data_IF_941614420501
#
_entry.id   IF_941614420501
#
_cell.length_a   1.000
_cell.length_b   1.000
_cell.length_c   1.000
_cell.angle_alpha   90.00
_cell.angle_beta   90.00
_cell.angle_gamma   90.00
#
_symmetry.space_group_name_H-M   'P 1'
#
loop_
_entity.id
_entity.type
_entity.pdbx_description
1 polymer ?
#
# COMPACT_ATOMS: atom_id res chain seq x y z
N UNK A 1 -5.50 -6.30 -7.15
CA UNK A 1 -5.64 -7.40 -7.13
C UNK A 1 -6.41 -7.47 -5.77
N UNK A 2 -7.09 -8.62 -5.47
CA UNK A 2 -7.94 -9.13 -4.85
C UNK A 2 -7.22 -9.38 -3.51
N UNK A 3 -7.97 -9.33 -2.35
CA UNK A 3 -7.93 -8.79 -0.83
C UNK A 3 -6.47 -7.79 -0.57
N UNK A 4 -5.84 -7.04 -1.62
CA UNK A 4 -4.77 -6.19 -0.83
C UNK A 4 -4.94 -5.48 -0.33
N UNK A 5 -5.71 -4.27 -1.32
CA UNK A 5 -6.07 -2.84 -0.19
C UNK A 5 -7.00 -3.20 0.75
N UNK A 6 -7.88 -3.71 1.23
CA UNK A 6 -8.48 -4.26 3.16
C UNK A 6 -7.07 -4.57 3.52
N UNK A 7 -6.50 -5.53 2.97
CA UNK A 7 -5.37 -6.60 3.63
C UNK A 7 -4.69 -5.40 4.43
N UNK A 8 -4.50 -4.06 3.34
CA UNK A 8 -3.07 -3.39 3.74
C UNK A 8 -3.71 -1.90 5.09
N UNK A 9 -5.04 -1.98 4.35
CA UNK A 9 -5.73 -0.99 5.93
C UNK A 9 -5.81 -1.72 7.02
N UNK A 10 -6.29 -3.37 7.33
CA UNK A 10 -6.34 -3.78 8.42
C UNK A 10 -5.21 -4.09 9.16
N UNK A 11 -3.71 -4.05 8.65
CA UNK A 11 -2.49 -4.59 9.41
C UNK A 11 -2.28 -3.25 9.78
N UNK A 12 -2.34 -2.27 8.71
CA UNK A 12 -1.67 -0.77 9.36
C UNK A 12 -3.07 -0.27 10.82
N UNK A 13 -4.24 -0.86 10.28
CA UNK A 13 -5.25 -0.49 11.65
C UNK A 13 -4.40 -1.05 12.86
N UNK A 14 -4.25 -2.33 12.95
CA UNK A 14 -3.62 -2.78 13.77
C UNK A 14 -2.58 -2.00 14.55
N UNK A 15 -1.74 -1.11 13.83
CA UNK A 15 -0.69 -0.73 14.49
C UNK A 15 -1.01 0.75 14.91
N UNK A 16 -2.12 1.25 14.29
CA UNK A 16 -2.55 2.20 14.66
C UNK A 16 -3.28 2.26 15.77
N UNK A 17 -4.14 1.27 16.04
CA UNK A 17 -4.96 1.22 17.14
C UNK A 17 -4.22 1.15 18.37
N UNK A 18 -2.78 -0.09 18.60
CA UNK A 18 -1.96 -0.33 19.75
C UNK A 18 -1.34 1.12 20.07
N UNK A 19 -0.63 1.40 19.08
CA UNK A 19 -0.04 3.51 19.05
C UNK A 19 -1.26 4.09 19.93
N UNK A 20 -2.61 4.01 19.15
CA UNK A 20 -2.96 4.84 19.96
C UNK A 20 -3.80 4.92 21.35
N UNK A 21 -3.91 3.33 21.74
CA UNK A 21 -4.02 2.80 22.89
C UNK A 21 -2.91 3.12 24.00
N UNK A 22 -1.72 3.10 23.69
CA UNK A 22 -0.87 3.07 24.32
C UNK A 22 -0.79 4.39 24.53
N UNK A 23 -0.78 5.28 24.10
CA UNK A 23 -0.72 7.10 24.21
C UNK A 23 -1.96 7.24 24.52
N UNK A 24 -2.74 6.91 25.34
CA UNK A 24 -4.18 7.01 25.80
C UNK A 24 -5.70 7.71 24.81
N UNK A 25 -5.04 7.72 23.54
CA UNK A 25 -5.96 8.10 22.69
C UNK A 25 -7.22 7.28 21.83
N UNK A 26 -8.43 7.11 23.32
CA UNK A 26 -9.31 6.37 22.95
C UNK A 26 -10.30 6.45 21.63
N UNK A 27 -10.08 7.83 21.22
CA UNK A 27 -10.73 7.67 20.26
C UNK A 27 -10.70 7.48 18.78
N UNK A 28 -8.97 8.28 18.59
CA UNK A 28 -8.28 7.26 17.70
C UNK A 28 -8.21 6.08 17.27
N UNK A 29 -7.82 4.70 18.59
CA UNK A 29 -7.81 3.99 18.86
C UNK A 29 -8.92 2.73 18.79
N UNK A 30 -10.25 3.33 18.64
CA UNK A 30 -11.99 2.98 18.38
C UNK A 30 -11.86 2.77 16.70
N UNK A 31 -11.32 4.09 16.71
CA UNK A 31 -11.74 4.53 14.98
C UNK A 31 -10.88 3.17 14.50
N UNK A 32 -9.66 3.47 14.39
CA UNK A 32 -8.43 2.13 14.21
C UNK A 32 -9.38 0.49 14.03
N UNK A 33 -10.02 0.35 15.28
CA UNK A 33 -10.25 -0.95 15.58
C UNK A 33 -11.63 -0.90 15.10
N UNK A 34 -12.31 -0.11 14.50
CA UNK A 34 -13.59 0.04 13.68
C UNK A 34 -13.18 -0.50 11.84
N UNK A 35 -12.12 0.50 11.76
CA UNK A 35 -11.67 0.64 10.46
C UNK A 35 -11.18 -0.88 10.62
N UNK A 36 -10.15 -1.49 11.02
CA UNK A 36 -9.87 -2.94 11.69
C UNK A 36 -10.68 -4.41 11.34
N UNK A 37 -12.01 -3.68 12.30
CA UNK A 37 -13.55 -5.07 11.95
C UNK A 37 -13.87 -4.57 10.38
N UNK A 38 -13.98 -3.31 10.15
CA UNK A 38 -14.50 -3.24 9.02
C UNK A 38 -13.95 -3.87 7.17
N UNK A 39 -12.14 -3.66 7.73
CA UNK A 39 -11.08 -4.36 6.57
C UNK A 39 -11.35 -6.04 6.54
N UNK A 40 -11.26 -5.93 7.79
CA UNK A 40 -10.84 -8.21 7.92
C UNK A 40 -13.24 -8.06 7.74
N UNK A 41 -13.66 -7.75 7.95
CA UNK A 41 -15.20 -8.54 7.42
C UNK A 41 -15.30 -8.36 6.15
N UNK A 42 -14.90 -7.37 5.17
CA UNK A 42 -14.53 -7.54 4.16
C UNK A 42 -13.82 -8.00 3.28
N UNK A 43 -12.74 -8.31 4.18
CA UNK A 43 -11.53 -9.18 3.17
C UNK A 43 -12.40 -10.45 3.18
N UNK A 44 -12.81 -11.07 4.00
CA UNK A 44 -13.59 -12.51 3.74
C UNK A 44 -14.45 -12.83 2.69
N UNK A 45 -14.79 -11.88 1.63
CA UNK A 45 -15.33 -12.14 0.96
C UNK A 45 -14.55 -11.21 -0.26
N UNK A 46 -13.73 -10.35 -0.07
CA UNK A 46 -12.08 -10.18 -1.37
C UNK A 46 -11.45 -10.13 -1.38
N UNK A 47 -11.02 -11.54 -0.59
CA UNK A 47 -9.66 -12.43 -0.63
C UNK A 47 -10.00 -13.33 -1.89
N UNK A 48 -8.83 -13.71 -2.75
CA UNK A 48 -8.99 -14.36 -3.41
C UNK A 48 -9.28 -15.87 -2.92
N UNK A 49 -10.40 -16.39 -4.52
CA UNK A 49 -11.31 -15.49 -5.01
C UNK A 49 -12.72 -14.72 -4.61
N UNK A 50 -12.01 -13.74 -5.21
CA UNK A 50 -12.59 -12.45 -4.76
C UNK A 50 -14.15 -12.51 -5.06
N UNK A 51 -15.28 -12.54 -4.54
CA UNK A 51 -16.71 -12.40 -4.52
C UNK A 51 -17.31 -11.11 -4.63
N UNK A 52 -16.82 -9.85 -4.22
CA UNK A 52 -17.54 -8.60 -4.02
C UNK A 52 -15.85 -7.48 -4.61
N UNK A 53 -16.31 -6.68 -4.54
CA UNK A 53 -15.34 -5.85 -4.86
C UNK A 53 -15.05 -4.41 -4.71
N UNK A 54 -14.22 -3.58 -3.61
CA UNK A 54 -14.04 -2.74 -3.07
C UNK A 54 -14.46 -1.13 -4.10
N UNK A 55 -14.36 -1.37 -5.20
CA UNK A 55 -14.47 0.01 -6.21
C UNK A 55 -13.51 0.90 -5.87
N UNK A 56 -13.34 2.18 -6.80
CA UNK A 56 -12.25 3.69 -6.35
C UNK A 56 -13.21 4.56 -5.30
N UNK A 57 -14.09 4.11 -5.10
CA UNK A 57 -15.35 4.56 -4.45
C UNK A 57 -14.73 4.44 -2.57
N UNK A 58 -14.87 3.14 -2.33
CA UNK A 58 -14.50 2.14 -1.44
C UNK A 58 -12.74 2.14 -1.18
N UNK A 59 -11.85 2.17 -1.88
CA UNK A 59 -10.74 2.43 -1.88
C UNK A 59 -10.01 3.81 -1.70
N UNK A 60 -11.10 4.74 -2.33
CA UNK A 60 -10.36 6.43 -1.52
C UNK A 60 -11.38 6.68 -0.39
N UNK A 61 -12.33 6.39 0.14
CA UNK A 61 -12.99 6.39 1.30
C UNK A 61 -11.80 5.67 2.61
N UNK A 62 -11.23 4.30 2.02
CA UNK A 62 -10.54 3.28 3.15
C UNK A 62 -9.13 4.74 3.52
N UNK A 63 -8.62 4.95 2.36
CA UNK A 63 -7.26 5.89 2.03
C UNK A 63 -7.35 7.18 2.92
N UNK A 64 -8.88 7.96 2.76
CA UNK A 64 -8.65 8.52 3.93
C UNK A 64 -8.96 8.19 5.28
N UNK A 65 -9.38 7.76 5.83
CA UNK A 65 -9.86 7.03 6.83
C UNK A 65 -8.32 6.65 7.21
N UNK A 66 -7.82 5.85 6.73
CA UNK A 66 -5.58 5.83 7.18
C UNK A 66 -5.11 7.10 7.23
N UNK A 67 -5.55 7.90 6.24
CA UNK A 67 -4.83 9.58 6.13
C UNK A 67 -4.84 10.33 7.65
N UNK A 68 -6.48 10.20 7.59
CA UNK A 68 -7.05 10.62 8.77
C UNK A 68 -6.80 10.15 10.45
N UNK A 69 -6.56 8.70 10.61
CA UNK A 69 -5.81 8.19 11.65
C UNK A 69 -3.95 8.65 11.85
N UNK A 70 -3.55 8.76 10.61
CA UNK A 70 -2.71 9.26 11.15
C UNK A 70 -1.94 10.56 11.01
N UNK A 71 -2.87 11.26 11.00
CA UNK A 71 -2.50 12.68 10.89
C UNK A 71 -3.20 13.03 12.72
N UNK A 72 -4.34 12.19 13.40
CA UNK A 72 -4.57 12.57 14.46
C UNK A 72 -3.86 11.53 15.64
N UNK A 73 -3.15 10.76 15.16
CA UNK A 73 -2.27 10.02 15.92
C UNK A 73 -1.12 11.01 16.71
N UNK A 74 -1.25 10.91 17.79
CA UNK A 74 -0.42 11.93 18.89
C UNK A 74 0.46 11.22 19.73
N UNK A 75 1.90 11.60 19.66
CA UNK A 75 2.88 10.46 20.36
C UNK A 75 3.62 11.77 21.39
N UNK A 76 2.86 11.95 22.92
CA UNK A 76 2.56 13.11 23.67
C UNK A 76 4.31 12.70 24.45
N UNK A 77 4.98 11.42 24.27
CA UNK A 77 6.04 10.90 24.94
C UNK A 77 7.32 10.72 24.14
N UNK A 78 6.69 11.01 22.46
CA UNK A 78 8.08 10.30 21.97
C UNK A 78 8.62 11.87 21.54
N UNK A 79 10.30 11.47 20.82
CA UNK A 79 10.59 12.31 19.88
C UNK A 79 10.44 13.33 19.29
N UNK A 80 9.99 14.24 18.57
CA UNK A 80 9.78 14.97 17.76
C UNK A 80 9.43 14.13 16.19
N UNK A 81 11.00 13.69 15.81
CA UNK A 81 11.36 13.15 14.83
C UNK A 81 10.01 11.75 14.79
N UNK A 82 10.42 10.89 15.97
CA UNK A 82 9.37 9.52 16.34
C UNK A 82 7.56 9.80 15.71
N UNK A 83 7.35 11.45 16.13
CA UNK A 83 6.16 11.43 15.49
C UNK A 83 5.79 12.00 14.16
N UNK A 84 6.57 12.03 13.35
CA UNK A 84 6.52 11.20 11.64
C UNK A 84 6.88 10.72 11.55
N UNK A 85 8.32 9.43 11.94
CA UNK A 85 8.55 8.47 11.17
C UNK A 85 7.01 7.36 11.48
N UNK A 86 6.55 7.85 12.66
CA UNK A 86 5.45 6.16 13.18
C UNK A 86 4.40 6.03 12.35
N UNK A 87 3.48 7.31 11.71
CA UNK A 87 2.72 7.31 11.07
C UNK A 87 2.90 6.96 9.59
N UNK A 88 4.20 7.75 9.07
CA UNK A 88 4.96 7.21 7.92
C UNK A 88 5.48 5.37 7.85
N UNK A 89 5.91 4.74 8.63
CA UNK A 89 5.95 3.29 9.03
C UNK A 89 4.67 2.19 8.96
N UNK A 90 3.85 2.87 9.26
CA UNK A 90 2.40 2.35 9.25
C UNK A 90 2.25 2.39 8.09
N UNK A 91 2.47 3.22 7.31
CA UNK A 91 1.88 3.44 6.01
C UNK A 91 2.41 2.90 4.73
N UNK A 92 3.74 2.62 5.42
CA UNK A 92 4.98 2.00 4.65
C UNK A 92 4.59 1.44 2.93
N UNK A 93 3.73 -0.07 3.37
CA UNK A 93 3.75 -0.32 1.83
C UNK A 93 3.11 0.07 1.06
N UNK A 94 2.14 1.38 1.62
CA UNK A 94 1.36 2.09 0.69
C UNK A 94 2.00 3.17 -0.39
N UNK A 95 2.99 3.87 0.68
CA UNK A 95 4.30 4.82 0.51
C UNK A 95 5.21 4.11 -0.41
N UNK A 96 6.01 3.15 -0.34
CA UNK A 96 6.31 2.15 -1.43
C UNK A 96 6.11 1.66 -2.30
N UNK A 97 4.48 1.17 -2.19
CA UNK A 97 4.20 1.34 -3.53
C UNK A 97 3.64 2.47 -4.61
N UNK A 98 3.67 3.03 -3.63
CA UNK A 98 3.12 4.86 -4.76
C UNK A 98 4.18 5.26 -5.34
N UNK A 99 5.93 4.76 -4.23
CA UNK A 99 6.92 5.68 -4.99
C UNK A 99 7.32 4.74 -6.27
N UNK A 100 7.15 3.14 -6.22
CA UNK A 100 7.59 1.96 -6.70
C UNK A 100 6.65 2.80 -8.28
N UNK A 101 5.45 2.72 -8.50
CA UNK A 101 4.87 3.08 -9.74
C UNK A 101 5.00 4.28 -10.21
N UNK A 102 5.61 5.49 -9.52
CA UNK A 102 5.42 6.90 -9.55
C UNK A 102 7.17 6.83 -10.54
N UNK A 103 8.12 6.29 -9.85
CA UNK A 103 9.53 6.52 -10.03
C UNK A 103 9.30 5.06 -11.75
N UNK A 104 8.83 4.14 -11.73
CA UNK A 104 8.55 3.27 -12.78
C UNK A 104 8.00 4.20 -13.86
N UNK A 105 6.80 5.06 -14.06
CA UNK A 105 6.23 5.28 -14.79
C UNK A 105 6.97 6.89 -15.36
N UNK A 106 7.70 7.57 -14.33
CA UNK A 106 8.69 8.65 -14.41
C UNK A 106 9.54 8.17 -15.87
N UNK A 107 10.10 6.92 -14.98
CA UNK A 107 11.09 6.88 -16.36
C UNK A 107 11.10 6.40 -17.22
N UNK A 108 9.87 6.02 -17.78
CA UNK A 108 9.29 5.85 -19.04
C UNK A 108 8.55 6.80 -19.96
N UNK A 109 8.51 7.80 -19.15
CA UNK A 109 8.21 8.93 -19.79
C UNK A 109 6.26 9.03 -19.80
N UNK A 110 6.00 8.17 -18.37
CA UNK A 110 4.48 8.20 -18.85
C UNK A 110 4.03 9.40 -17.51
N UNK A 111 2.78 9.45 -17.86
CA UNK A 111 2.02 10.48 -16.63
C UNK A 111 1.67 9.13 -15.43
N UNK A 112 2.31 9.87 -13.99
CA UNK A 112 2.47 9.09 -13.30
C UNK A 112 0.63 8.74 -12.04
N UNK A 113 -0.20 9.51 -13.18
CA UNK A 113 -1.58 9.40 -12.09
C UNK A 113 -2.51 9.45 -13.19
N UNK A 114 -2.02 9.76 -14.57
CA UNK A 114 -3.20 9.19 -15.50
C UNK A 114 -3.03 7.90 -16.28
N UNK A 115 -1.88 7.08 -15.98
CA UNK A 115 -2.09 6.07 -16.67
C UNK A 115 -2.47 4.88 -16.19
N UNK A 116 -3.53 3.93 -16.70
CA UNK A 116 -3.65 2.70 -15.69
C UNK A 116 -3.04 1.59 -16.17
N UNK A 117 -1.98 0.86 -15.45
CA UNK A 117 -1.50 -0.15 -15.52
C UNK A 117 -1.13 -1.14 -14.10
N UNK A 118 -0.95 -2.11 -14.41
CA UNK A 118 -0.44 -3.47 -13.45
C UNK A 118 1.19 -3.28 -13.67
N UNK A 119 1.52 -2.26 -12.81
CA UNK A 119 2.58 -1.69 -12.40
C UNK A 119 3.01 -1.73 -10.95
N UNK A 120 2.18 -1.93 -9.89
CA UNK A 120 2.09 -1.99 -8.98
C UNK A 120 3.38 -3.04 -8.38
N UNK A 121 3.64 -3.29 -6.76
CA UNK A 121 4.44 -3.53 -6.14
C UNK A 121 4.09 -5.72 -6.43
N UNK A 122 2.53 -5.38 -6.10
CA UNK A 122 1.92 -6.88 -5.82
C UNK A 122 1.89 -7.65 -7.25
N UNK A 123 1.93 -6.90 -8.09
CA UNK A 123 1.66 -7.51 -9.44
C UNK A 123 3.30 -8.22 -10.03
N UNK A 124 4.19 -7.32 -9.68
CA UNK A 124 5.73 -7.49 -9.98
C UNK A 124 6.18 -8.54 -8.90
N UNK A 125 5.80 -9.19 -8.08
CA UNK A 125 6.04 -9.91 -7.07
C UNK A 125 5.06 -11.07 -7.96
N UNK A 126 4.41 -11.25 -8.36
CA UNK A 126 3.50 -12.40 -8.71
C UNK A 126 4.00 -12.88 -9.66
N UNK A 127 4.22 -11.71 -10.74
CA UNK A 127 5.77 -11.67 -11.88
C UNK A 127 6.70 -12.96 -11.83
N UNK A 128 7.10 -12.30 -10.31
CA UNK A 128 8.51 -13.28 -9.93
C UNK A 128 8.19 -14.64 -9.20
N UNK A 129 7.12 -14.87 -9.37
CA UNK A 129 6.62 -16.25 -8.96
C UNK A 129 5.73 -16.59 -7.64
N UNK A 130 5.71 -15.64 -6.79
CA UNK A 130 4.99 -16.01 -5.84
C UNK A 130 3.54 -15.99 -5.84
N UNK A 131 2.92 -15.98 -7.47
CA UNK A 131 1.59 -15.67 -7.53
C UNK A 131 0.89 -14.92 -6.74
N UNK A 132 -0.42 -15.13 -6.74
CA UNK A 132 -1.07 -13.58 -6.56
C UNK A 132 -1.29 -13.83 -5.16
N UNK A 133 -1.92 -14.79 -4.64
CA UNK A 133 -2.19 -15.08 -2.88
C UNK A 133 -0.49 -14.83 -2.56
N UNK A 134 0.78 -15.19 -2.81
CA UNK A 134 1.86 -15.25 -2.25
C UNK A 134 2.21 -13.47 -1.77
N UNK A 135 1.83 -12.79 -3.10
CA UNK A 135 2.37 -11.50 -3.38
C UNK A 135 1.72 -10.75 -2.59
N UNK A 136 0.36 -10.55 -2.16
CA UNK A 136 -0.67 -9.70 -1.57
C UNK A 136 -0.01 -10.44 0.22
N UNK A 137 0.37 -11.78 0.58
CA UNK A 137 0.45 -12.30 2.21
C UNK A 137 1.91 -12.03 2.22
N UNK A 138 3.08 -11.39 1.07
CA UNK A 138 4.06 -10.45 1.72
C UNK A 138 4.11 -9.47 1.68
N UNK A 139 3.25 -8.55 1.04
CA UNK A 139 2.78 -7.34 1.36
C UNK A 139 2.29 -7.42 2.94
N UNK A 140 1.50 -7.99 3.20
CA UNK A 140 0.96 -7.80 4.86
C UNK A 140 1.49 -8.56 5.75
N UNK A 141 2.64 -9.18 5.62
CA UNK A 141 4.00 -9.53 6.36
C UNK A 141 4.69 -8.71 6.46
N UNK A 142 5.41 -7.45 5.32
CA UNK A 142 5.98 -6.30 5.41
C UNK A 142 5.47 -4.69 5.74
N UNK A 143 3.75 -4.78 5.78
CA UNK A 143 3.00 -4.21 6.16
C UNK A 143 3.22 -4.36 8.02
N UNK A 144 2.86 -5.41 8.55
CA UNK A 144 2.93 -5.87 9.53
C UNK A 144 4.46 -5.67 10.28
N UNK A 145 5.69 -6.07 9.89
CA UNK A 145 6.72 -5.46 10.11
C UNK A 145 7.01 -4.33 9.99
N UNK A 146 6.42 -3.60 9.30
CA UNK A 146 6.76 -2.36 9.57
C UNK A 146 5.80 -1.09 10.21
N UNK A 147 4.74 -1.99 10.40
CA UNK A 147 4.16 -1.08 12.14
C UNK A 147 4.38 -2.05 13.36
N UNK A 148 5.33 -3.15 13.35
CA UNK A 148 6.10 -3.50 14.85
C UNK A 148 7.14 -2.62 14.40
N UNK A 149 7.45 -2.31 13.48
CA UNK A 149 8.93 -1.35 13.76
C UNK A 149 8.12 0.23 14.24
N UNK A 150 7.45 0.94 13.41
CA UNK A 150 6.43 1.73 14.00
C UNK A 150 6.48 1.49 15.69
N UNK A 151 5.76 0.97 16.27
CA UNK A 151 5.76 0.63 17.68
C UNK A 151 6.94 0.53 18.30
N UNK A 152 8.11 0.21 18.16
CA UNK A 152 8.97 0.46 18.67
C UNK A 152 9.85 1.84 18.88
N UNK A 153 9.50 2.04 17.33
CA UNK A 153 9.98 3.87 16.90
C UNK A 153 9.29 4.76 18.09
N UNK A 154 8.02 4.60 18.33
CA UNK A 154 7.45 5.49 19.10
C UNK A 154 8.05 5.35 20.38
N UNK A 155 8.67 4.84 21.33
CA UNK A 155 9.73 4.36 22.64
C UNK A 155 11.38 4.85 22.06
N UNK A 156 11.41 5.51 21.11
CA UNK A 156 13.10 5.58 20.79
C UNK A 156 13.48 7.01 20.98
N UNK A 157 14.28 7.31 21.48
CA UNK A 157 15.25 8.91 21.51
C UNK A 157 15.40 9.31 20.05
N UNK A 158 15.57 10.44 20.01
CA UNK A 158 15.65 10.71 18.77
C UNK A 158 16.80 10.12 17.65
N UNK A 159 17.76 10.09 18.01
CA UNK A 159 18.62 9.27 17.38
C UNK A 159 18.39 7.76 17.18
N UNK A 160 18.34 7.24 17.78
CA UNK A 160 17.19 6.07 17.73
C UNK A 160 16.41 5.68 16.70
N UNK A 161 15.59 6.84 16.71
CA UNK A 161 14.37 7.08 15.68
C UNK A 161 14.84 7.24 14.23
N UNK A 162 16.01 8.61 14.13
CA UNK A 162 16.75 8.58 13.17
C UNK A 162 17.10 7.68 12.16
N UNK A 163 17.94 6.35 13.19
CA UNK A 163 18.77 5.47 12.88
C UNK A 163 17.35 4.26 11.80
N UNK A 164 16.81 4.03 12.45
CA UNK A 164 15.48 3.25 12.10
C UNK A 164 14.95 4.03 11.18
N UNK A 165 14.59 5.70 10.65
CA UNK A 165 14.26 5.93 9.78
C UNK A 165 15.15 5.82 8.50
N UNK A 166 16.14 6.15 9.04
CA UNK A 166 17.64 6.07 7.50
C UNK A 166 17.47 4.66 6.85
N UNK A 167 17.29 3.29 7.54
CA UNK A 167 17.56 2.17 7.46
C UNK A 167 16.07 2.07 6.37
N UNK A 168 14.86 2.52 7.10
CA UNK A 168 13.63 2.40 6.33
C UNK A 168 13.98 2.78 4.91
N UNK A 169 14.38 4.24 4.62
CA UNK A 169 14.20 4.83 3.26
C UNK A 169 15.44 4.06 2.70
N UNK A 170 16.48 3.20 2.66
CA UNK A 170 17.36 2.54 2.35
C UNK A 170 16.91 0.87 2.27
N UNK A 171 15.93 0.34 2.86
CA UNK A 171 15.25 -0.78 2.23
C UNK A 171 13.97 -0.26 1.61
N UNK A 172 13.18 1.27 1.22
CA UNK A 172 12.64 1.51 0.23
C UNK A 172 13.22 1.27 -1.13
N UNK A 173 14.27 2.59 -1.02
CA UNK A 173 15.09 2.69 -1.99
C UNK A 173 15.92 1.10 -2.94
N UNK A 174 16.47 0.36 -1.99
CA UNK A 174 16.59 -0.96 -2.53
C UNK A 174 15.42 -1.67 -2.90
N UNK A 175 14.13 -2.11 -2.30
CA UNK A 175 13.14 -2.73 -2.55
C UNK A 175 12.36 -1.89 -4.09
N UNK A 176 12.57 -0.46 -4.33
CA UNK A 176 12.33 0.13 -5.71
C UNK A 176 12.99 -0.07 -6.34
N UNK A 177 14.57 0.01 -6.38
CA UNK A 177 15.88 -0.53 -7.47
C UNK A 177 15.46 -2.11 -7.63
N UNK A 178 15.18 -3.06 -6.85
CA UNK A 178 14.98 -4.39 -7.47
C UNK A 178 14.07 -4.71 -7.62
N UNK A 179 12.50 -4.47 -7.66
CA UNK A 179 11.38 -4.36 -8.30
C UNK A 179 11.24 -3.34 -9.38
N UNK A 180 11.92 -2.51 -9.74
CA UNK A 180 12.18 -2.06 -11.08
C UNK A 180 12.67 -2.97 -12.18
N UNK A 181 13.44 -3.72 -11.44
CA UNK A 181 14.53 -4.55 -12.58
C UNK A 181 13.23 -5.97 -12.62
N UNK A 182 12.56 -6.22 -11.96
CA UNK A 182 11.13 -7.23 -12.30
C UNK A 182 10.36 -7.08 -13.55
N UNK A 183 10.10 -8.17 -14.30
CA UNK A 183 8.98 -8.34 -15.31
C UNK A 183 7.71 -7.48 -14.83
N UNK A 184 7.18 -7.11 -15.15
CA UNK A 184 6.02 -5.74 -15.62
C UNK A 184 5.14 -6.29 -16.76
N UNK A 185 3.78 -6.15 -17.19
CA UNK A 185 3.32 -6.49 -18.11
C UNK A 185 2.76 -5.27 -18.76
N UNK A 186 3.82 -5.16 -20.23
CA UNK A 186 4.17 -3.78 -20.91
C UNK A 186 2.66 -3.65 -21.29
N UNK A 187 2.00 -2.79 -21.18
CA UNK A 187 0.41 -2.45 -22.00
C UNK A 187 1.11 -2.30 -23.71
N UNK A 188 0.40 -3.11 -24.32
CA UNK A 188 0.18 -3.00 -25.35
C UNK A 188 -0.60 -1.36 -26.22
N UNK A 189 0.62 -0.69 -26.30
CA UNK A 189 0.15 0.02 -27.20
C UNK A 189 -1.85 0.06 -27.58
N UNK A 190 -2.12 1.08 -27.17
CA UNK A 190 -3.76 1.00 -27.95
C UNK A 190 -3.40 0.57 -29.60
N UNK A 191 -4.00 0.15 -29.68
CA UNK A 191 -4.13 -0.43 -30.95
C UNK A 191 -4.63 0.95 -31.92
N UNK A 192 -3.67 1.55 -33.09
CA UNK A 192 -3.57 2.50 -33.72
C UNK A 192 -5.20 2.22 -34.85
N UNK A 193 -6.03 3.27 -34.40
CA UNK A 193 -7.25 3.21 -35.60
C UNK A 193 -7.50 2.68 -36.83
N UNK A 194 -5.99 2.29 -37.20
CA UNK A 194 -6.34 1.78 -38.49
C UNK A 194 -6.47 0.05 -38.63
N UNK A 195 -6.97 -0.60 -37.40
CA UNK A 195 -6.56 -2.19 -37.67
C UNK A 195 -8.36 -2.21 -37.09
N UNK A 196 -9.62 -1.65 -37.39
CA UNK A 196 -10.94 -2.07 -37.12
C UNK A 196 -11.03 -2.58 -39.09
N UNK A 197 -11.56 -4.23 -39.20
CA UNK A 197 -11.84 -5.13 -40.20
C UNK A 197 -12.83 -3.79 -40.81
N UNK A 198 -12.40 -3.96 -41.94
CA UNK A 198 -13.88 -3.37 -43.13
C UNK A 198 -14.99 -4.52 -42.57
N UNK A 199 -16.12 -3.71 -42.23
CA UNK A 199 -17.37 -4.37 -42.48
C UNK A 199 -18.02 -5.14 -43.69
N UNK A 200 -16.94 -4.95 -44.93
CA UNK A 200 -17.01 -5.76 -46.29
C UNK A 200 -16.71 -7.14 -46.85
N UNK A 201 -16.36 -7.70 -45.41
CA UNK A 201 -16.39 -9.48 -45.43
C UNK A 201 -16.92 -10.11 -45.58
N UNK A 202 -18.59 -10.09 -45.01
CA UNK A 202 -19.89 -10.58 -45.11
C UNK A 202 -20.72 -10.39 -45.85
N UNK A 203 -20.24 -9.80 -47.04
CA UNK A 203 -21.30 -9.81 -48.15
C UNK A 203 -20.98 -10.99 -49.58
N UNK A 204 -20.87 -12.01 -49.30
CA UNK A 204 -21.19 -13.29 -50.16
C UNK A 204 -22.22 -14.42 -49.31
#
# INVERSE_FOLDING_TARGET
>A
MDGLCAGIAAVASVSFAIIAYLNGQTLVATLAAAVLGAATGFLRWNFKPAKIFMGDGGAMFLGFLMATLALKLRLEHAAPLASWLVPLLILGVTIFDTTLVTVSRARRGLLPFATPGKDHAAHRLSNLGLGHRGSVLSLYLLGAFSGATAVLVSYLPSLGAAIVGVIALVFIFAGVVYLERAPYERQHKAATPEEKPTLNQFAD
#
